data_IF_289571808761
#
_entry.id   IF_289571808761
#
_cell.length_a   1.000
_cell.length_b   1.000
_cell.length_c   1.000
_cell.angle_alpha   90.00
_cell.angle_beta   90.00
_cell.angle_gamma   90.00
#
_symmetry.space_group_name_H-M   'P 1'
#
loop_
_entity.id
_entity.type
_entity.pdbx_description
1 polymer ?
#
# COMPACT_ATOMS: atom_id res chain seq x y z
N UNK A 1 -21.02 3.51 9.40
CA UNK A 1 -22.79 3.93 9.52
C UNK A 1 -23.10 4.38 7.41
N UNK A 2 -23.90 4.84 6.99
CA UNK A 2 -24.38 4.90 5.89
C UNK A 2 -23.23 6.27 5.37
N UNK A 3 -22.61 6.01 4.47
CA UNK A 3 -21.88 7.24 4.22
C UNK A 3 -20.48 7.55 4.77
N UNK A 4 -20.02 6.37 5.32
CA UNK A 4 -18.88 6.26 6.25
C UNK A 4 -17.54 5.36 5.26
N UNK A 5 -16.30 5.85 5.37
CA UNK A 5 -14.94 5.51 4.80
C UNK A 5 -14.26 4.55 5.64
N UNK A 6 -13.83 3.91 5.72
CA UNK A 6 -12.25 3.33 6.23
C UNK A 6 -11.67 3.09 5.19
N UNK A 7 -10.07 3.41 5.73
CA UNK A 7 -8.69 3.14 4.13
C UNK A 7 -7.31 3.19 5.23
N UNK A 8 -6.21 2.15 4.89
CA UNK A 8 -5.09 2.05 4.97
C UNK A 8 -4.56 3.12 4.19
N UNK A 9 -3.57 4.48 5.23
CA UNK A 9 -2.60 4.66 5.00
C UNK A 9 -1.15 4.31 4.83
N UNK A 10 -0.28 5.15 4.30
CA UNK A 10 1.00 4.99 4.22
C UNK A 10 1.83 4.29 5.03
N UNK A 11 1.75 5.24 6.31
CA UNK A 11 2.23 4.51 7.89
C UNK A 11 1.78 3.83 8.28
N UNK A 12 0.74 2.82 7.74
CA UNK A 12 -0.28 1.42 8.38
C UNK A 12 -1.09 1.76 9.50
N UNK A 13 -1.03 2.99 9.78
CA UNK A 13 -2.53 3.75 10.50
C UNK A 13 -4.35 3.51 9.33
N UNK A 14 -5.09 3.25 9.95
CA UNK A 14 -6.27 3.15 9.02
C UNK A 14 -7.00 4.39 9.13
N UNK A 15 -7.29 4.79 8.43
CA UNK A 15 -7.89 6.29 8.76
C UNK A 15 -9.46 6.17 8.31
N UNK A 16 -10.44 6.46 9.43
CA UNK A 16 -11.50 5.99 9.34
C UNK A 16 -12.40 7.77 9.28
N UNK A 17 -13.49 7.60 8.63
CA UNK A 17 -14.20 9.32 8.37
C UNK A 17 -15.63 8.99 7.99
N UNK A 18 -16.26 9.85 8.15
CA UNK A 18 -17.64 10.00 7.54
C UNK A 18 -18.65 9.22 8.54
N UNK A 19 -19.58 9.95 8.51
CA UNK A 19 -21.04 9.06 8.70
C UNK A 19 -22.16 10.37 8.20
N UNK A 20 -23.00 10.01 7.53
CA UNK A 20 -24.34 10.55 7.29
C UNK A 20 -25.37 9.57 6.77
N UNK A 21 -26.43 8.86 7.55
CA UNK A 21 -27.87 8.47 6.79
C UNK A 21 -28.60 9.19 6.43
N UNK A 22 -28.48 10.67 6.44
CA UNK A 22 -29.69 11.36 5.85
C UNK A 22 -29.14 11.99 4.75
N UNK A 23 -30.61 12.47 4.17
CA UNK A 23 -30.47 12.32 2.75
C UNK A 23 -29.74 13.59 2.30
N UNK A 24 -29.30 15.19 3.35
CA UNK A 24 -28.51 15.90 3.21
C UNK A 24 -27.64 16.17 4.22
N UNK A 25 -26.69 17.53 4.09
CA UNK A 25 -26.01 17.20 5.69
C UNK A 25 -27.43 17.44 6.81
N UNK A 26 -26.51 17.13 7.83
CA UNK A 26 -27.72 17.77 8.95
C UNK A 26 -27.01 17.33 10.35
N UNK A 27 -27.51 18.38 10.96
CA UNK A 27 -26.56 18.66 12.49
C UNK A 27 -27.51 18.70 14.05
N UNK A 28 -28.61 18.42 13.60
CA UNK A 28 -29.84 18.95 14.43
C UNK A 28 -30.32 17.53 15.03
N UNK A 29 -30.58 16.47 14.09
CA UNK A 29 -30.99 15.24 14.13
C UNK A 29 -30.53 14.08 15.12
N UNK A 30 -31.05 12.70 14.77
CA UNK A 30 -30.27 11.77 15.26
C UNK A 30 -29.41 11.57 14.38
N UNK A 31 -27.97 10.91 14.30
CA UNK A 31 -26.28 10.41 13.44
C UNK A 31 -26.67 11.59 12.61
N UNK A 32 -25.70 12.59 13.22
CA UNK A 32 -25.71 13.83 12.76
C UNK A 32 -24.53 13.57 11.79
N UNK A 33 -24.09 14.08 10.36
CA UNK A 33 -23.06 14.53 9.76
C UNK A 33 -22.23 14.30 10.64
N UNK A 34 -21.19 13.60 10.56
CA UNK A 34 -19.61 13.37 11.21
C UNK A 34 -18.90 13.74 10.30
N UNK A 35 -18.16 14.57 10.60
CA UNK A 35 -16.97 15.45 9.69
C UNK A 35 -15.81 14.86 10.95
N UNK A 36 -15.98 14.57 11.37
CA UNK A 36 -14.01 13.69 12.48
C UNK A 36 -13.33 12.99 11.43
N UNK A 37 -11.85 13.23 11.46
CA UNK A 37 -11.19 11.70 10.78
C UNK A 37 -10.55 11.63 12.26
N UNK A 38 -10.78 9.63 12.65
CA UNK A 38 -9.60 9.11 13.15
C UNK A 38 -8.98 8.08 12.43
N UNK A 39 -7.60 8.01 13.03
CA UNK A 39 -6.87 6.98 12.57
C UNK A 39 -6.72 5.71 13.97
N UNK A 40 -7.43 4.88 13.54
CA UNK A 40 -6.94 3.42 13.76
C UNK A 40 -5.22 3.10 13.65
N UNK A 41 -4.91 2.74 15.11
CA UNK A 41 -3.37 2.35 15.34
C UNK A 41 -3.41 0.88 15.26
N UNK A 42 -3.21 0.06 14.11
CA UNK A 42 -2.95 -1.12 15.00
C UNK A 42 -2.32 -1.99 15.82
N UNK A 43 -1.94 -3.09 16.63
CA UNK A 43 -0.82 -3.58 17.28
C UNK A 43 0.37 -3.48 17.09
N UNK A 44 0.74 -3.45 15.63
CA UNK A 44 2.21 -3.42 15.29
C UNK A 44 2.79 -2.00 15.11
N UNK A 45 1.59 -1.12 15.11
CA UNK A 45 2.54 0.52 14.92
C UNK A 45 3.43 0.39 16.17
N UNK A 46 3.36 0.08 17.34
CA UNK A 46 3.94 0.53 18.44
C UNK A 46 5.31 -0.62 18.64
N UNK A 47 5.19 -1.84 17.41
CA UNK A 47 6.68 -2.12 17.42
C UNK A 47 7.79 -1.09 16.04
N UNK A 48 8.89 -1.18 16.52
CA UNK A 48 9.89 -0.24 15.58
C UNK A 48 9.69 -0.64 14.36
N UNK A 49 9.58 0.03 13.17
CA UNK A 49 9.31 -0.26 11.72
C UNK A 49 11.08 -0.43 11.15
N UNK A 50 10.92 -1.20 10.32
CA UNK A 50 11.83 -1.66 9.24
C UNK A 50 12.09 -0.61 8.50
N UNK A 51 13.33 0.29 8.11
CA UNK A 51 13.41 1.25 6.89
C UNK A 51 14.27 0.57 6.19
N UNK A 52 14.36 1.11 4.82
CA UNK A 52 15.10 0.51 3.66
C UNK A 52 15.02 1.62 2.39
N UNK A 53 16.10 1.30 2.13
CA UNK A 53 16.36 1.91 0.56
C UNK A 53 16.37 1.24 -0.68
N UNK A 54 16.60 2.07 -1.77
CA UNK A 54 16.24 1.70 -2.96
C UNK A 54 15.21 1.38 -4.17
N UNK A 55 14.51 2.46 -3.63
CA UNK A 55 12.80 2.74 -3.78
C UNK A 55 13.11 2.98 -4.97
N UNK A 56 12.14 2.24 -5.92
CA UNK A 56 12.49 2.76 -7.16
C UNK A 56 11.02 3.49 -7.48
N UNK A 57 10.88 4.52 -8.30
CA UNK A 57 9.59 5.39 -9.10
C UNK A 57 8.96 4.30 -9.59
N UNK A 58 9.39 3.63 -10.37
CA UNK A 58 8.56 2.33 -11.25
C UNK A 58 9.01 1.05 -10.92
N UNK A 59 8.29 0.13 -11.13
CA UNK A 59 8.50 -0.82 -11.03
C UNK A 59 7.85 -1.88 -12.52
N UNK A 60 8.49 -1.98 -13.34
CA UNK A 60 7.88 -2.69 -14.43
C UNK A 60 7.72 -3.96 -14.08
N UNK A 61 6.37 -4.51 -14.64
CA UNK A 61 6.26 -5.64 -15.07
C UNK A 61 7.06 -7.25 -15.40
N UNK A 62 7.33 -7.71 -14.43
CA UNK A 62 8.47 -8.70 -14.19
C UNK A 62 9.58 -8.70 -14.02
N UNK A 63 9.89 -6.94 -14.06
CA UNK A 63 11.32 -6.56 -13.78
C UNK A 63 12.01 -7.03 -12.36
N UNK A 64 13.28 -6.96 -12.20
CA UNK A 64 13.93 -7.45 -11.12
C UNK A 64 14.19 -5.67 -10.67
N UNK A 65 14.07 -5.64 -9.21
CA UNK A 65 15.13 -4.12 -8.56
C UNK A 65 15.15 -5.03 -6.73
N UNK A 66 16.09 -4.00 -6.24
CA UNK A 66 16.98 -4.52 -5.20
C UNK A 66 16.81 -3.52 -3.87
N UNK A 67 15.87 -4.38 -3.24
CA UNK A 67 15.69 -2.98 -1.86
C UNK A 67 16.69 -3.42 -0.66
N UNK A 68 17.65 -2.43 -0.30
CA UNK A 68 18.17 -2.27 0.77
C UNK A 68 17.77 -2.10 2.51
N UNK A 69 17.29 -3.36 3.01
CA UNK A 69 16.87 -3.27 4.28
C UNK A 69 17.54 -2.95 5.48
N UNK A 70 17.50 -2.41 7.00
CA UNK A 70 18.06 -2.82 8.06
C UNK A 70 17.18 -3.17 9.15
N UNK A 71 17.21 -4.54 9.01
CA UNK A 71 16.53 -5.51 10.17
C UNK A 71 17.56 -5.45 11.08
N UNK A 72 16.63 -5.77 12.43
CA UNK A 72 16.98 -5.84 13.75
C UNK A 72 17.01 -7.31 13.95
N UNK A 73 18.13 -7.24 15.11
CA UNK A 73 18.44 -8.33 15.47
C UNK A 73 16.71 -9.48 16.10
N UNK A 74 17.12 -10.75 15.47
CA UNK A 74 16.17 -11.36 15.18
C UNK A 74 15.31 -11.42 14.37
N UNK A 75 15.21 -10.97 13.35
CA UNK A 75 14.10 -11.02 12.36
C UNK A 75 15.05 -11.87 11.22
N UNK A 76 14.05 -13.20 10.82
CA UNK A 76 14.37 -14.09 10.34
C UNK A 76 14.79 -13.97 8.30
N UNK A 77 13.28 -13.41 8.38
CA UNK A 77 12.80 -13.36 7.18
C UNK A 77 11.95 -12.29 7.05
N UNK A 78 11.62 -11.89 5.65
CA UNK A 78 10.68 -10.52 5.22
C UNK A 78 9.97 -10.89 3.95
N UNK A 79 8.71 -10.58 4.01
CA UNK A 79 8.27 -9.94 2.83
C UNK A 79 7.78 -8.93 2.13
N UNK A 80 7.67 -8.87 1.11
CA UNK A 80 7.79 -7.55 -0.01
C UNK A 80 6.16 -7.09 -0.30
N UNK A 81 5.29 -6.64 -0.30
CA UNK A 81 4.11 -6.32 -0.92
C UNK A 81 4.07 -5.02 -1.41
N UNK A 82 2.98 -4.99 -2.96
CA UNK A 82 2.80 -4.31 -3.54
C UNK A 82 1.51 -3.94 -3.10
N UNK A 83 0.65 -2.65 -2.73
CA UNK A 83 -0.58 -2.21 -2.36
C UNK A 83 -1.30 -1.04 -3.38
N UNK A 84 -2.31 -1.31 -3.58
CA UNK A 84 -3.11 0.07 -4.32
C UNK A 84 -4.16 -0.19 -3.08
N UNK A 85 -3.92 1.35 -2.39
CA UNK A 85 -4.61 1.85 -1.71
C UNK A 85 -6.20 2.58 -1.66
N UNK A 86 -6.45 2.21 -3.21
CA UNK A 86 -7.69 2.48 -4.20
C UNK A 86 -8.72 3.97 -3.06
N UNK A 87 -9.96 3.72 -3.73
CA UNK A 87 -10.96 4.61 -3.13
C UNK A 87 -12.38 3.86 -2.91
N UNK A 88 -13.00 4.79 -1.70
CA UNK A 88 -13.75 3.74 -0.75
C UNK A 88 -14.58 5.11 -0.92
N UNK A 89 -15.93 4.60 -0.60
CA UNK A 89 -17.28 5.72 -0.44
C UNK A 89 -18.40 4.15 -0.67
N UNK A 90 -19.73 4.44 0.31
CA UNK A 90 -20.76 3.82 -0.11
C UNK A 90 -20.56 2.55 0.10
N UNK A 91 -19.84 2.26 1.46
CA UNK A 91 -18.70 0.58 1.59
C UNK A 91 -18.42 -0.25 0.43
N UNK A 92 -18.12 0.16 -0.34
CA UNK A 92 -17.77 -0.14 -1.41
C UNK A 92 -15.93 0.59 -2.23
N UNK A 93 -14.98 -0.77 -1.54
CA UNK A 93 -13.39 -0.26 -1.72
C UNK A 93 -13.36 -0.55 -3.37
N UNK A 94 -13.21 0.70 -4.10
CA UNK A 94 -12.84 0.57 -5.44
C UNK A 94 -10.96 0.17 -5.76
N UNK A 95 -10.32 -0.98 -6.32
CA UNK A 95 -9.28 -0.76 -6.89
C UNK A 95 -7.76 -0.90 -5.84
N UNK A 96 -8.76 -1.25 -4.01
CA UNK A 96 -7.93 -1.51 -2.93
C UNK A 96 -7.38 -2.92 -3.35
N UNK A 97 -5.96 -3.23 -3.69
CA UNK A 97 -5.44 -4.40 -3.86
C UNK A 97 -3.91 -4.99 -3.01
N UNK A 98 -3.77 -5.66 -2.39
CA UNK A 98 -2.86 -6.24 -1.65
C UNK A 98 -1.78 -7.65 -2.93
N UNK A 99 -1.06 -7.45 -3.18
CA UNK A 99 0.07 -8.53 -3.64
C UNK A 99 1.30 -8.87 -3.13
N UNK A 100 1.23 -10.18 -2.40
CA UNK A 100 2.67 -10.03 -2.30
C UNK A 100 3.84 -10.51 -3.28
N UNK A 101 4.83 -9.62 -3.23
CA UNK A 101 5.80 -9.86 -4.73
C UNK A 101 6.80 -11.33 -4.21
N UNK A 102 7.18 -12.40 -5.43
CA UNK A 102 8.09 -12.81 -5.04
C UNK A 102 9.52 -12.29 -4.72
N UNK A 103 9.90 -12.03 -3.65
CA UNK A 103 11.14 -11.75 -3.04
C UNK A 103 11.98 -12.88 -2.08
N UNK A 104 13.66 -12.73 -2.56
CA UNK A 104 14.24 -13.49 -1.68
C UNK A 104 15.26 -12.21 -0.70
N UNK A 105 15.54 -12.48 0.71
CA UNK A 105 16.29 -12.26 1.24
C UNK A 105 18.19 -12.55 0.94
N UNK A 106 18.36 -11.94 1.05
CA UNK A 106 19.92 -11.85 0.12
C UNK A 106 20.63 -12.42 1.75
N UNK A 107 21.08 -13.42 1.91
CA UNK A 107 22.51 -13.56 2.98
C UNK A 107 23.21 -12.48 3.35
N UNK A 108 23.36 -12.10 4.56
CA UNK A 108 24.13 -10.57 5.14
C UNK A 108 25.52 -11.37 5.07
N UNK A 109 26.11 -10.20 5.51
CA UNK A 109 27.57 -10.23 6.29
C UNK A 109 27.15 -10.10 7.74
N UNK A 110 28.05 -10.72 8.30
CA UNK A 110 28.12 -11.26 9.53
C UNK A 110 27.70 -10.44 10.82
N UNK A 111 28.75 -9.79 10.82
CA UNK A 111 28.35 -7.88 10.93
C UNK A 111 27.72 -6.60 10.68
N UNK A 112 26.46 -6.99 9.79
CA UNK A 112 25.57 -5.68 9.61
C UNK A 112 24.16 -6.43 9.54
N UNK A 113 23.66 -5.60 10.23
CA UNK A 113 21.83 -5.11 10.37
C UNK A 113 21.61 -4.96 8.75
N UNK A 114 22.15 -4.77 8.02
CA UNK A 114 21.55 -4.41 6.59
C UNK A 114 21.76 -5.32 5.82
N UNK A 115 20.50 -5.57 4.67
CA UNK A 115 20.54 -6.99 4.14
C UNK A 115 19.88 -6.18 2.99
N UNK A 116 19.95 -6.87 1.52
CA UNK A 116 19.46 -7.41 0.43
C UNK A 116 18.55 -7.83 0.15
N UNK A 117 17.25 -7.09 -0.62
CA UNK A 117 15.69 -8.33 -1.04
C UNK A 117 16.26 -8.21 -2.35
N UNK A 118 16.07 -9.11 -2.91
CA UNK A 118 16.05 -9.04 -4.65
C UNK A 118 14.28 -9.30 -4.37
N UNK A 119 13.69 -8.30 -5.19
CA UNK A 119 12.70 -8.24 -5.41
C UNK A 119 11.74 -8.66 -6.91
N UNK A 120 10.80 -9.43 -7.30
CA UNK A 120 10.06 -8.98 -8.49
C UNK A 120 9.18 -8.65 -9.14
N UNK A 121 8.45 -7.52 -9.89
CA UNK A 121 7.79 -7.26 -9.88
C UNK A 121 6.62 -7.79 -10.49
N UNK A 122 4.91 -7.28 -10.40
CA UNK A 122 4.03 -8.18 -10.70
C UNK A 122 4.25 -8.78 -12.11
N UNK A 123 3.97 -10.26 -12.52
CA UNK A 123 4.10 -10.48 -13.81
C UNK A 123 3.54 -10.14 -14.88
N UNK A 124 2.53 -9.67 -14.58
CA UNK A 124 1.38 -9.33 -15.47
C UNK A 124 0.47 -7.99 -14.59
N UNK A 125 -0.38 -6.96 -15.78
CA UNK A 125 -1.24 -6.52 -15.11
C UNK A 125 -2.48 -7.14 -14.75
N UNK A 126 -2.44 -8.12 -14.98
CA UNK A 126 -3.89 -9.13 -14.43
C UNK A 126 -3.56 -8.75 -13.10
N UNK A 127 -2.24 -9.55 -12.37
CA UNK A 127 -2.29 -9.41 -11.57
C UNK A 127 -2.30 -8.59 -10.50
N UNK A 128 -1.68 -7.15 -10.71
CA UNK A 128 -1.35 -5.75 -10.59
C UNK A 128 -1.44 -5.01 -11.70
N UNK A 129 -2.55 -4.30 -11.77
CA UNK A 129 -2.78 -3.45 -12.93
C UNK A 129 -1.54 -1.98 -12.83
N UNK A 130 -1.29 -1.78 -14.12
CA UNK A 130 -0.33 -0.50 -14.37
C UNK A 130 -0.87 0.66 -13.56
N UNK A 131 -0.16 1.08 -12.33
CA UNK A 131 -0.64 2.61 -12.16
C UNK A 131 -0.04 2.77 -10.46
N UNK A 132 -0.35 3.41 -9.53
CA UNK A 132 -0.07 3.85 -8.25
C UNK A 132 0.06 2.40 -7.36
N UNK A 133 1.14 2.56 -6.74
CA UNK A 133 1.46 1.58 -5.38
C UNK A 133 1.83 2.38 -4.28
N UNK A 134 1.56 1.86 -3.17
CA UNK A 134 2.69 1.46 -2.12
C UNK A 134 3.56 0.30 -1.95
N UNK A 135 4.78 0.32 -2.13
CA UNK A 135 5.56 -0.82 -1.66
C UNK A 135 5.98 -0.94 -0.28
N UNK A 136 5.59 -2.34 0.56
CA UNK A 136 5.64 -2.26 1.95
C UNK A 136 7.12 -3.49 1.95
N UNK A 137 7.85 -3.25 3.37
CA UNK A 137 8.68 -4.65 3.80
C UNK A 137 7.94 -5.13 4.69
N UNK A 138 7.59 -6.34 5.03
CA UNK A 138 6.62 -6.54 6.40
C UNK A 138 7.56 -7.97 7.13
N UNK A 139 8.43 -7.96 8.24
CA UNK A 139 9.00 -8.67 8.83
C UNK A 139 8.03 -10.22 9.33
N UNK A 140 8.92 -11.42 9.45
CA UNK A 140 8.48 -12.57 10.09
C UNK A 140 7.56 -12.08 11.71
N UNK A 141 7.82 -11.21 11.81
CA UNK A 141 6.93 -10.48 13.19
C UNK A 141 5.73 -9.99 12.91
N UNK A 142 5.32 -9.47 11.33
CA UNK A 142 4.02 -8.62 10.71
C UNK A 142 4.11 -7.34 11.15
N UNK A 143 5.38 -6.61 10.92
CA UNK A 143 5.55 -5.50 11.69
C UNK A 143 5.64 -5.01 10.10
N UNK A 144 5.20 -3.91 9.14
CA UNK A 144 5.75 -3.54 8.20
C UNK A 144 6.63 -2.30 8.01
N UNK A 145 7.44 -1.70 7.32
CA UNK A 145 7.92 -0.30 6.88
C UNK A 145 6.74 0.60 6.45
N UNK A 146 7.49 1.83 6.47
CA UNK A 146 6.00 2.76 6.21
C UNK A 146 6.06 2.21 4.29
N UNK A 147 5.26 2.66 3.87
CA UNK A 147 5.09 2.80 2.05
C UNK A 147 5.59 3.65 1.57
N UNK A 148 6.21 3.07 0.73
CA UNK A 148 6.85 3.84 -0.18
C UNK A 148 5.94 4.15 -1.56
N UNK A 149 5.52 5.55 -1.62
CA UNK A 149 5.01 5.35 -3.34
C UNK A 149 5.97 4.96 -4.30
N UNK A 150 5.39 3.80 -5.56
CA UNK A 150 6.26 4.12 -6.52
C UNK A 150 5.03 3.86 -8.22
N UNK A 151 5.13 3.64 -9.14
CA UNK A 151 4.23 3.41 -10.00
C UNK A 151 4.83 2.13 -11.00
N UNK A 152 3.52 1.00 -10.91
CA UNK A 152 3.44 -0.79 -11.11
C UNK A 152 3.73 -0.66 -12.85
N UNK A 153 3.99 -1.07 -13.59
CA UNK A 153 4.55 -0.67 -15.06
C UNK A 153 5.46 0.75 -15.45
N UNK A 154 5.53 1.29 -16.86
CA UNK A 154 6.18 2.12 -17.14
C UNK A 154 6.02 3.38 -17.04
N UNK A 155 4.30 3.65 -16.35
CA UNK A 155 3.82 5.03 -15.87
C UNK A 155 3.13 5.89 -17.36
N UNK A 156 3.81 5.24 -18.50
CA UNK A 156 2.89 5.35 -19.91
C UNK A 156 1.45 5.84 -19.38
N UNK A 157 0.53 6.75 -20.30
CA UNK A 157 -0.67 6.61 -20.30
C UNK A 157 -1.68 5.36 -21.01
N UNK A 158 -2.58 5.01 -20.40
CA UNK A 158 -3.63 3.99 -21.25
C UNK A 158 -3.63 4.46 -22.19
N UNK A 159 -3.35 3.00 -23.76
CA UNK A 159 -3.82 3.51 -24.82
C UNK A 159 -4.98 4.30 -24.63
N UNK A 160 -4.72 5.07 -26.09
CA UNK A 160 -5.56 6.11 -26.68
C UNK A 160 -6.79 4.64 -27.10
N UNK A 161 -7.93 5.18 -27.22
CA UNK A 161 -8.80 4.05 -28.04
C UNK A 161 -9.61 5.86 -29.23
N UNK A 162 -8.98 6.16 -30.09
CA UNK A 162 -9.61 6.95 -31.21
C UNK A 162 -10.55 6.89 -31.49
N UNK A 163 -11.08 5.77 -31.57
CA UNK A 163 -12.54 5.80 -32.11
C UNK A 163 -13.51 6.14 -30.92
N UNK A 164 -13.16 5.68 -29.48
CA UNK A 164 -14.14 6.37 -28.55
C UNK A 164 -13.81 8.21 -28.37
N UNK A 165 -12.81 8.50 -29.04
CA UNK A 165 -12.40 10.05 -28.76
C UNK A 165 -13.53 10.70 -29.91
N UNK A 166 -13.20 10.23 -31.13
CA UNK A 166 -13.87 10.87 -32.40
C UNK A 166 -15.43 10.76 -32.17
N UNK A 167 -16.28 9.99 -31.61
CA UNK A 167 -17.60 9.92 -31.42
C UNK A 167 -17.83 11.08 -30.48
#
# INVERSE_FOLDING_TARGET
MYRSTATLTPNGTVMLAGSNPNNDVNQDRDYKTEYRVEFYSPPYITQPHSTYTGRPATVDLGSIFTLSVTLRSGVRDVSVWAMDLGSVTHGVHMDTRAVKLSSILLPGGILTDKRRILVAGPPSGGIFPPGPAFIYVVTDAGVPSFGHKAIIGTGASPPANQVAIDK
#
